data_IF_842177243961
#
_entry.id   IF_842177243961
#
_cell.length_a   1.000
_cell.length_b   1.000
_cell.length_c   1.000
_cell.angle_alpha   90.00
_cell.angle_beta   90.00
_cell.angle_gamma   90.00
#
_symmetry.space_group_name_H-M   'P 1'
#
loop_
_entity.id
_entity.type
_entity.pdbx_description
1 polymer ?
#
# COMPACT_ATOMS: atom_id res chain seq x y z
N UNK A 1 25.30 -42.85 26.95
CA UNK A 1 26.34 -42.13 25.92
C UNK A 1 25.73 -40.70 26.22
N UNK A 2 26.79 -39.89 26.91
CA UNK A 2 26.41 -38.91 27.37
C UNK A 2 27.35 -37.88 26.06
N UNK A 3 26.10 -36.96 25.99
CA UNK A 3 26.30 -35.90 24.55
C UNK A 3 27.32 -34.79 25.12
N UNK A 4 28.05 -34.57 24.96
CA UNK A 4 29.55 -34.17 25.67
C UNK A 4 29.11 -32.62 24.36
N UNK A 5 29.57 -31.56 26.02
CA UNK A 5 29.22 -30.27 26.29
C UNK A 5 29.38 -29.72 24.54
N UNK A 6 29.80 -29.79 23.91
CA UNK A 6 29.71 -29.31 22.27
C UNK A 6 29.35 -29.60 21.61
N UNK A 7 28.67 -30.49 21.66
CA UNK A 7 27.41 -31.39 20.98
C UNK A 7 26.21 -30.66 21.39
N UNK A 8 26.05 -30.42 22.63
CA UNK A 8 24.70 -29.81 23.42
C UNK A 8 24.71 -27.87 22.81
N UNK A 9 26.06 -27.40 22.77
CA UNK A 9 26.14 -26.29 22.39
C UNK A 9 26.02 -25.77 20.53
N UNK A 10 26.53 -27.02 20.17
CA UNK A 10 26.22 -26.75 18.84
C UNK A 10 24.39 -26.92 18.30
N UNK A 11 24.01 -27.72 19.22
CA UNK A 11 22.66 -27.85 18.94
C UNK A 11 21.83 -26.63 19.13
N UNK A 12 21.75 -26.01 20.21
CA UNK A 12 21.51 -24.94 20.46
C UNK A 12 21.64 -23.51 20.10
N UNK A 13 22.58 -23.41 19.27
CA UNK A 13 23.15 -22.51 18.05
C UNK A 13 22.17 -22.71 16.90
N UNK A 14 22.42 -23.88 16.51
CA UNK A 14 21.22 -24.22 15.01
C UNK A 14 20.18 -23.62 15.35
N UNK A 15 19.51 -24.28 16.71
CA UNK A 15 18.01 -23.94 16.99
C UNK A 15 17.70 -22.96 16.96
N UNK A 16 18.61 -21.79 17.40
CA UNK A 16 18.47 -20.23 17.89
C UNK A 16 18.47 -19.72 16.34
N UNK A 17 19.44 -20.09 15.34
CA UNK A 17 19.35 -19.64 14.11
C UNK A 17 17.79 -20.38 13.31
N UNK A 18 17.39 -21.12 13.35
CA UNK A 18 16.30 -21.75 12.46
C UNK A 18 15.11 -21.01 13.50
N UNK A 19 15.08 -20.51 14.87
CA UNK A 19 14.14 -19.88 15.40
C UNK A 19 13.76 -18.38 14.97
N UNK A 20 15.40 -18.12 14.63
CA UNK A 20 15.02 -15.98 14.44
C UNK A 20 14.57 -16.16 12.67
N UNK A 21 14.63 -17.45 11.78
CA UNK A 21 14.04 -17.21 10.46
C UNK A 21 12.64 -17.12 10.22
N UNK A 22 12.40 -18.03 11.14
CA UNK A 22 10.59 -18.62 11.60
C UNK A 22 9.93 -17.07 11.82
N UNK A 23 10.50 -16.00 12.54
CA UNK A 23 10.23 -14.96 13.32
C UNK A 23 9.58 -13.49 12.37
N UNK A 24 10.50 -14.01 10.89
CA UNK A 24 10.36 -12.83 9.51
C UNK A 24 9.00 -13.35 9.09
N UNK A 25 7.77 -13.60 9.70
CA UNK A 25 6.59 -13.63 9.28
C UNK A 25 6.19 -12.32 9.19
N UNK A 26 6.12 -11.59 7.89
CA UNK A 26 6.01 -10.58 7.36
C UNK A 26 4.55 -10.50 6.79
N UNK A 27 3.64 -9.72 7.75
CA UNK A 27 2.12 -9.82 8.01
C UNK A 27 1.70 -8.61 7.20
N UNK A 28 2.79 -7.95 6.44
CA UNK A 28 2.08 -6.68 6.16
C UNK A 28 2.33 -6.49 4.66
N UNK A 29 2.37 -7.57 3.13
CA UNK A 29 2.30 -7.08 2.36
C UNK A 29 0.94 -7.20 1.62
N UNK A 30 -0.45 -8.01 2.59
CA UNK A 30 -1.25 -8.34 1.98
C UNK A 30 -2.45 -8.10 2.33
N UNK A 31 -2.48 -6.89 2.77
CA UNK A 31 -3.73 -6.22 3.07
C UNK A 31 -4.29 -4.67 1.99
N UNK A 32 -5.81 -5.19 2.02
CA UNK A 32 -6.20 -3.91 1.06
C UNK A 32 -6.06 -2.55 1.72
N UNK A 33 -5.41 -1.58 0.94
CA UNK A 33 -5.26 -0.54 1.39
C UNK A 33 -5.98 0.60 0.52
N UNK A 34 -5.73 2.01 0.77
CA UNK A 34 -6.06 3.26 0.35
C UNK A 34 -4.72 4.16 -0.03
N UNK A 35 -4.53 3.87 -1.35
CA UNK A 35 -3.90 5.32 -1.64
C UNK A 35 -3.86 6.64 -2.76
N UNK A 36 -3.82 7.37 -2.49
CA UNK A 36 -2.93 7.99 -1.06
C UNK A 36 -3.96 7.70 0.15
N UNK A 37 -3.34 7.66 1.15
CA UNK A 37 -3.76 6.91 2.34
C UNK A 37 -4.48 7.99 3.07
N UNK A 38 -4.65 9.24 2.99
CA UNK A 38 -4.56 10.38 3.31
C UNK A 38 -5.99 11.29 1.98
N UNK A 39 -6.65 12.08 2.81
CA UNK A 39 -7.25 13.24 2.09
C UNK A 39 -7.68 14.47 2.79
N UNK A 40 -7.24 15.90 2.24
CA UNK A 40 -8.57 16.55 3.06
C UNK A 40 -9.74 16.84 3.37
N UNK A 41 -10.36 17.36 4.53
CA UNK A 41 -11.93 17.46 4.80
C UNK A 41 -12.16 18.24 4.01
N UNK A 42 -13.46 18.10 3.63
CA UNK A 42 -14.25 18.96 3.00
C UNK A 42 -13.98 19.06 1.50
N UNK A 43 -13.25 18.84 0.97
CA UNK A 43 -12.63 18.67 -0.59
C UNK A 43 -13.05 16.98 -1.39
N UNK A 44 -12.42 16.88 -2.51
CA UNK A 44 -12.89 15.86 -3.37
C UNK A 44 -11.37 15.35 -3.43
N UNK A 45 -11.28 13.70 -3.70
CA UNK A 45 -10.02 13.64 -3.55
C UNK A 45 -9.97 12.22 -4.19
N UNK A 46 -9.03 11.88 -5.14
CA UNK A 46 -8.83 10.53 -5.78
C UNK A 46 -8.31 9.54 -5.18
N UNK A 47 -8.54 8.16 -4.68
CA UNK A 47 -7.92 7.33 -4.10
C UNK A 47 -8.13 6.06 -4.89
N UNK A 48 -7.61 5.27 -4.48
CA UNK A 48 -7.35 3.94 -5.40
C UNK A 48 -7.34 2.74 -3.86
N UNK A 49 -8.24 1.71 -3.89
CA UNK A 49 -7.97 0.68 -3.31
C UNK A 49 -6.93 -0.30 -3.77
N UNK A 50 -6.43 -0.46 -3.28
CA UNK A 50 -4.84 -1.34 -3.53
C UNK A 50 -5.35 -2.68 -3.27
N UNK A 51 -5.33 -3.92 -3.91
CA UNK A 51 -5.99 -5.24 -3.79
C UNK A 51 -5.23 -6.39 -3.90
N UNK A 52 -3.95 -6.88 -3.26
CA UNK A 52 -2.94 -7.69 -3.69
C UNK A 52 -3.74 -9.23 -3.69
N UNK A 53 -3.37 -10.14 -4.14
CA UNK A 53 -3.91 -11.66 -4.52
C UNK A 53 -2.75 -12.48 -3.55
N UNK A 54 -3.10 -12.97 -2.11
CA UNK A 54 -2.43 -13.67 -1.64
C UNK A 54 -3.00 -15.40 -1.71
N UNK A 55 -3.17 -15.94 -2.81
CA UNK A 55 -3.54 -17.30 -2.92
C UNK A 55 -2.85 -17.37 -4.16
N UNK A 56 -1.63 -18.39 -4.65
CA UNK A 56 -0.68 -19.08 -5.05
C UNK A 56 -1.44 -19.75 -6.20
N UNK A 57 -2.70 -20.57 -5.64
CA UNK A 57 -3.05 -21.61 -6.52
C UNK A 57 -4.73 -20.79 -7.27
N UNK A 58 -4.69 -19.66 -6.97
CA UNK A 58 -6.41 -18.93 -7.04
C UNK A 58 -5.56 -17.38 -7.95
N UNK A 59 -6.74 -16.92 -7.77
CA UNK A 59 -7.06 -15.27 -8.66
C UNK A 59 -8.30 -14.66 -8.08
N UNK A 60 -7.81 -13.70 -7.28
CA UNK A 60 -9.21 -12.44 -7.20
C UNK A 60 -9.97 -12.59 -8.55
N UNK A 61 -11.38 -12.49 -8.40
CA UNK A 61 -11.85 -12.31 -9.60
C UNK A 61 -13.07 -11.36 -9.37
N UNK A 62 -13.47 -10.87 -8.19
CA UNK A 62 -14.44 -9.79 -7.43
C UNK A 62 -13.87 -9.49 -6.65
N UNK A 63 -14.19 -7.86 -5.83
CA UNK A 63 -13.63 -6.86 -5.44
C UNK A 63 -15.33 -6.16 -4.78
N UNK A 64 -15.48 -6.14 -3.60
CA UNK A 64 -16.79 -5.51 -3.36
C UNK A 64 -16.05 -4.10 -2.16
N UNK A 65 -16.18 -3.45 -2.64
CA UNK A 65 -15.82 -1.71 -0.77
C UNK A 65 -17.80 -1.47 -0.47
N UNK A 66 -17.22 -1.45 0.58
CA UNK A 66 -18.72 -1.02 1.05
C UNK A 66 -18.08 0.76 1.77
N UNK A 67 -19.12 1.66 1.44
CA UNK A 67 -19.17 2.84 1.87
C UNK A 67 -19.52 2.75 3.03
N UNK A 68 -18.99 4.45 3.99
CA UNK A 68 -19.57 4.53 5.46
C UNK A 68 -21.06 5.02 5.21
N UNK A 69 -22.10 4.87 5.71
CA UNK A 69 -23.60 4.69 5.87
C UNK A 69 -23.56 6.09 7.01
N UNK A 70 -22.64 5.79 7.97
CA UNK A 70 -22.65 6.86 8.94
C UNK A 70 -22.15 8.37 8.23
N UNK A 71 -21.01 8.31 7.78
CA UNK A 71 -20.83 9.43 7.07
C UNK A 71 -20.98 9.07 5.50
N UNK A 72 -21.91 9.53 5.01
CA UNK A 72 -22.31 9.10 3.47
C UNK A 72 -21.69 9.64 2.47
N UNK A 73 -20.83 9.37 1.44
CA UNK A 73 -19.99 10.47 0.98
C UNK A 73 -20.94 11.13 -0.39
N UNK A 74 -21.21 11.89 -0.99
CA UNK A 74 -22.73 12.49 -2.23
C UNK A 74 -22.22 12.45 -3.19
N UNK A 75 -20.74 12.50 -3.65
CA UNK A 75 -20.03 12.22 -5.61
C UNK A 75 -19.03 11.27 -5.06
N UNK A 76 -19.44 10.06 -5.96
CA UNK A 76 -18.73 8.97 -5.96
C UNK A 76 -19.08 8.75 -7.52
N UNK A 77 -17.37 8.42 -8.19
CA UNK A 77 -17.50 8.05 -9.29
C UNK A 77 -16.17 7.11 -9.70
N UNK A 78 -16.18 6.08 -10.37
CA UNK A 78 -15.10 5.27 -10.79
C UNK A 78 -14.76 5.68 -11.84
N UNK A 79 -12.98 5.24 -12.08
CA UNK A 79 -12.53 5.27 -13.46
C UNK A 79 -12.79 4.04 -13.55
N UNK A 80 -13.65 3.89 -15.17
CA UNK A 80 -13.25 2.76 -15.84
C UNK A 80 -12.12 1.61 -15.84
N UNK A 81 -11.93 0.59 -15.73
CA UNK A 81 -11.33 -0.22 -15.81
C UNK A 81 -11.20 -1.44 -17.15
N UNK A 82 -10.03 -1.61 -17.62
CA UNK A 82 -10.20 -2.54 -18.90
C UNK A 82 -10.35 -3.76 -17.71
N UNK A 83 -10.90 -4.69 -18.65
CA UNK A 83 -11.09 -6.31 -18.57
C UNK A 83 -11.82 -6.51 -16.96
N UNK A 84 -12.79 -5.55 -16.90
CA UNK A 84 -13.33 -5.35 -15.42
C UNK A 84 -14.45 -4.63 -15.36
N UNK A 85 -15.96 -5.24 -14.81
CA UNK A 85 -16.99 -4.68 -14.83
C UNK A 85 -16.95 -3.69 -13.17
N UNK A 86 -17.57 -2.70 -13.57
CA UNK A 86 -17.98 -2.10 -12.53
C UNK A 86 -19.09 -1.82 -12.43
N UNK A 87 -20.30 -1.85 -10.75
CA UNK A 87 -21.18 -1.77 -10.48
C UNK A 87 -21.05 -0.87 -9.10
N UNK A 88 -21.52 0.65 -9.42
CA UNK A 88 -21.81 1.58 -8.38
C UNK A 88 -23.46 0.86 -7.68
N UNK A 89 -23.20 0.98 -6.55
CA UNK A 89 -24.91 0.70 -5.82
C UNK A 89 -25.10 1.61 -4.76
N UNK A 90 -26.09 2.36 -5.73
CA UNK A 90 -26.72 3.57 -4.45
C UNK A 90 -27.84 3.11 -3.98
N UNK A 91 -28.35 3.83 -2.56
CA UNK A 91 -29.62 3.16 -1.44
C UNK A 91 -29.47 4.48 -0.59
N UNK A 92 -31.02 4.44 -0.43
CA UNK A 92 -31.36 5.59 0.50
C UNK A 92 -30.99 5.37 2.06
N UNK A 93 -30.50 6.66 2.34
CA UNK A 93 -29.72 7.05 3.64
C UNK A 93 -30.79 6.90 4.32
N UNK A 94 -30.76 6.33 5.94
CA UNK A 94 -31.29 6.43 6.73
C UNK A 94 -31.69 7.90 7.54
N UNK A 95 -31.12 8.72 7.59
CA UNK A 95 -31.09 9.98 7.39
C UNK A 95 -30.90 11.05 6.65
N UNK A 96 -31.69 11.68 5.82
CA UNK A 96 -31.07 13.19 4.72
C UNK A 96 -30.13 13.83 5.49
N UNK A 97 -29.37 14.05 4.38
CA UNK A 97 -27.80 15.00 4.99
C UNK A 97 -27.97 16.12 3.89
N UNK A 98 -28.28 17.27 4.67
CA UNK A 98 -28.12 18.66 4.04
C UNK A 98 -26.80 18.74 3.66
N UNK A 99 -26.41 18.73 2.08
CA UNK A 99 -24.86 19.93 1.43
C UNK A 99 -24.87 21.10 1.17
N UNK A 100 -24.48 21.75 1.10
CA UNK A 100 -24.18 23.20 0.07
C UNK A 100 -25.08 23.12 -1.50
N UNK A 101 -25.32 21.49 -1.87
CA UNK A 101 -26.01 21.46 -3.16
C UNK A 101 -27.61 20.95 -2.34
N UNK A 102 -27.68 20.90 -1.59
CA UNK A 102 -29.17 20.08 -1.38
C UNK A 102 -29.14 19.49 -0.42
N UNK A 103 -30.17 18.74 -0.30
CA UNK A 103 -30.54 17.17 0.53
C UNK A 103 -30.51 16.32 0.04
N UNK A 104 -29.67 15.41 0.26
CA UNK A 104 -29.22 14.12 -0.06
C UNK A 104 -30.10 13.28 0.65
N UNK A 105 -30.93 12.27 0.08
CA UNK A 105 -31.51 11.01 0.24
C UNK A 105 -30.79 9.71 -0.15
N UNK A 106 -30.15 9.65 -0.87
CA UNK A 106 -29.27 8.22 -1.59
C UNK A 106 -27.81 8.83 -2.05
N UNK A 107 -27.33 7.28 -1.46
CA UNK A 107 -25.63 7.75 -1.65
C UNK A 107 -25.19 6.82 -2.35
N UNK A 108 -23.94 6.43 -2.47
CA UNK A 108 -23.21 5.14 -3.06
C UNK A 108 -23.06 4.44 -1.84
N UNK A 109 -23.31 3.15 -1.64
CA UNK A 109 -23.15 2.34 -0.49
C UNK A 109 -22.47 1.08 -0.70
N UNK A 110 -22.26 0.86 -2.04
CA UNK A 110 -20.94 -0.05 -2.55
C UNK A 110 -21.40 0.11 -3.65
N UNK A 111 -19.38 -0.27 -3.99
CA UNK A 111 -19.16 -0.24 -5.20
C UNK A 111 -18.46 -1.69 -5.28
N UNK A 112 -18.80 -2.52 -6.78
CA UNK A 112 -18.34 -4.22 -6.85
C UNK A 112 -17.70 -4.01 -8.17
N UNK A 113 -16.57 -4.07 -8.22
CA UNK A 113 -15.54 -4.65 -9.78
C UNK A 113 -15.51 -6.23 -9.47
N UNK A 114 -15.97 -6.76 -11.19
CA UNK A 114 -16.11 -7.90 -10.89
C UNK A 114 -15.39 -8.56 -12.63
N UNK A 115 -15.01 -9.85 -13.06
CA UNK A 115 -14.94 -10.71 -14.14
C UNK A 115 -13.21 -10.32 -14.68
N UNK A 116 -12.87 -9.80 -13.78
CA UNK A 116 -11.27 -9.48 -14.28
C UNK A 116 -10.42 -10.76 -13.34
N UNK A 117 -9.12 -10.20 -12.99
CA UNK A 117 -8.37 -11.36 -12.87
C UNK A 117 -7.27 -10.54 -12.12
N UNK A 118 -7.13 -10.72 -10.75
CA UNK A 118 -5.62 -10.24 -9.99
C UNK A 118 -4.63 -11.51 -9.99
N UNK A 119 -3.71 -12.08 -10.74
CA UNK A 119 -3.13 -13.28 -10.17
C UNK A 119 -2.15 -13.46 -9.18
N UNK A 120 -2.25 -14.27 -8.72
CA UNK A 120 -0.53 -14.81 -7.46
C UNK A 120 0.58 -13.94 -7.62
N UNK A 121 0.61 -12.94 -6.60
CA UNK A 121 1.71 -11.97 -6.58
C UNK A 121 1.58 -11.15 -7.28
N UNK A 122 0.27 -11.02 -7.60
CA UNK A 122 -0.12 -9.39 -8.26
C UNK A 122 -0.69 -8.81 -7.27
N UNK A 123 -1.35 -7.24 -7.91
CA UNK A 123 -2.07 -6.32 -7.23
C UNK A 123 -2.79 -5.67 -8.06
N UNK A 124 -4.19 -4.91 -7.77
CA UNK A 124 -4.67 -4.17 -8.61
C UNK A 124 -5.26 -3.12 -7.86
N UNK A 125 -5.00 -2.03 -8.43
CA UNK A 125 -5.79 -0.86 -7.55
C UNK A 125 -7.17 -0.11 -8.10
N UNK A 126 -8.32 -0.08 -7.77
CA UNK A 126 -9.41 0.52 -7.98
C UNK A 126 -9.73 1.99 -7.75
N UNK A 127 -9.50 2.67 -8.78
CA UNK A 127 -9.41 4.02 -8.47
C UNK A 127 -10.77 4.64 -8.36
N UNK A 128 -11.20 5.13 -7.70
CA UNK A 128 -12.57 6.15 -7.28
C UNK A 128 -12.20 7.53 -7.16
N UNK A 129 -12.74 8.70 -7.55
CA UNK A 129 -12.93 9.43 -6.97
C UNK A 129 -14.14 9.61 -6.00
N UNK A 130 -14.15 10.35 -4.75
CA UNK A 130 -15.18 10.63 -3.71
C UNK A 130 -15.09 12.06 -3.56
N UNK A 131 -16.05 12.39 -2.79
CA UNK A 131 -16.06 14.10 -2.27
C UNK A 131 -18.05 14.32 -1.83
N UNK A 132 -17.75 15.90 -1.26
CA UNK A 132 -17.24 16.01 -0.19
C UNK A 132 -16.99 15.38 0.92
N UNK A 133 -15.51 15.24 1.47
CA UNK A 133 -15.54 14.60 2.40
C UNK A 133 -16.03 15.37 3.36
N UNK A 134 -16.16 14.31 4.70
CA UNK A 134 -16.83 14.91 5.91
C UNK A 134 -15.71 15.58 6.68
N UNK A 135 -16.46 16.85 7.38
CA UNK A 135 -15.59 17.64 8.53
C UNK A 135 -15.36 17.19 9.63
N UNK A 136 -16.22 16.52 10.15
CA UNK A 136 -16.66 16.02 11.57
C UNK A 136 -16.30 14.83 11.69
N UNK A 137 -15.22 14.12 10.87
CA UNK A 137 -14.67 12.99 11.26
C UNK A 137 -12.95 13.35 10.82
N UNK A 138 -12.15 12.20 11.06
CA UNK A 138 -10.47 12.17 11.04
C UNK A 138 -10.31 11.31 10.06
N UNK A 139 -11.36 10.06 9.89
CA UNK A 139 -10.84 8.95 9.06
C UNK A 139 -12.57 8.02 8.46
N UNK A 140 -12.47 7.53 7.36
CA UNK A 140 -13.34 6.55 6.91
C UNK A 140 -12.82 4.80 6.75
N UNK A 141 -13.69 4.86 7.05
CA UNK A 141 -13.22 2.76 7.31
C UNK A 141 -14.02 2.46 5.78
N UNK A 142 -14.07 1.78 5.31
CA UNK A 142 -14.04 1.19 3.77
C UNK A 142 -14.00 -0.60 3.98
N UNK A 143 -15.01 -1.19 4.31
CA UNK A 143 -15.15 -2.91 4.60
C UNK A 143 -15.12 -3.36 3.06
N UNK A 144 -13.74 -3.88 2.54
CA UNK A 144 -13.85 -4.85 1.45
C UNK A 144 -14.27 -6.19 1.44
N UNK A 145 -14.62 -7.01 0.47
CA UNK A 145 -14.94 -7.80 0.45
C UNK A 145 -14.19 -8.61 -1.04
N UNK A 146 -13.57 -9.92 -0.96
CA UNK A 146 -12.66 -9.75 -1.81
C UNK A 146 -12.89 -11.61 -2.41
N UNK A 147 -13.35 -12.02 -3.50
CA UNK A 147 -13.20 -13.21 -3.79
C UNK A 147 -12.74 -14.05 -4.61
N UNK A 148 -12.06 -15.13 -4.30
CA UNK A 148 -11.60 -15.86 -5.34
C UNK A 148 -11.56 -16.61 -6.59
N UNK A 149 -11.21 -17.31 -7.64
CA UNK A 149 -12.04 -18.09 -8.42
C UNK A 149 -11.85 -19.48 -8.11
N UNK A 150 -11.79 -19.75 -7.15
CA UNK A 150 -12.03 -21.05 -6.73
C UNK A 150 -13.50 -21.11 -5.32
N UNK A 151 -14.12 -19.92 -5.38
CA UNK A 151 -15.22 -19.29 -4.53
C UNK A 151 -14.63 -19.13 -2.93
N UNK A 152 -13.74 -18.93 -2.64
CA UNK A 152 -12.92 -18.71 -1.00
C UNK A 152 -13.58 -16.96 -1.40
N UNK A 153 -14.27 -16.75 -0.28
CA UNK A 153 -14.39 -15.25 0.27
C UNK A 153 -13.46 -14.75 1.31
N UNK A 154 -13.03 -13.82 1.30
CA UNK A 154 -12.51 -13.11 2.32
C UNK A 154 -12.69 -11.47 2.77
N UNK A 155 -12.55 -11.43 4.07
CA UNK A 155 -13.40 -9.71 4.42
C UNK A 155 -12.35 -9.52 5.14
N UNK A 156 -12.52 -7.80 4.49
CA UNK A 156 -11.44 -6.74 5.04
C UNK A 156 -12.32 -5.75 5.99
N UNK A 157 -12.87 -6.39 6.76
CA UNK A 157 -13.75 -5.78 7.72
C UNK A 157 -13.08 -5.94 8.99
N UNK A 158 -12.39 -5.88 9.41
CA UNK A 158 -11.61 -5.33 11.28
C UNK A 158 -11.42 -4.24 11.11
N UNK A 159 -12.48 -4.03 12.57
CA UNK A 159 -11.58 -2.37 13.20
C UNK A 159 -10.69 -2.51 13.34
N UNK A 160 -9.76 -0.80 13.74
CA UNK A 160 -8.40 -0.39 14.01
C UNK A 160 -8.76 -1.39 15.75
N UNK A 161 -8.20 -1.56 16.24
CA UNK A 161 -8.10 -1.86 17.41
C UNK A 161 -7.30 -0.91 18.47
N UNK A 162 -8.22 -0.46 19.99
CA UNK A 162 -7.98 0.52 20.64
C UNK A 162 -6.38 0.24 21.29
N UNK A 163 -5.71 -1.04 21.11
CA UNK A 163 -4.63 -0.94 21.58
C UNK A 163 -3.26 -0.89 20.65
N UNK A 164 -3.78 -0.33 19.18
CA UNK A 164 -2.87 -0.29 18.20
C UNK A 164 -2.37 -1.47 17.44
N UNK A 165 -2.86 -1.98 18.03
CA UNK A 165 -1.97 -3.79 17.31
C UNK A 165 -2.92 -3.83 16.24
N UNK A 166 -1.97 -4.37 14.95
CA UNK A 166 -3.06 -4.67 13.52
C UNK A 166 -3.91 -6.12 13.45
N UNK A 167 -5.02 -5.37 13.03
CA UNK A 167 -5.97 -7.25 12.78
C UNK A 167 -5.71 -7.30 12.12
N UNK A 168 -6.09 -9.00 11.93
CA UNK A 168 -5.70 -9.96 11.02
C UNK A 168 -5.78 -9.38 9.75
N UNK A 169 -7.55 -8.79 9.46
CA UNK A 169 -7.86 -8.48 8.16
C UNK A 169 -8.75 -7.00 7.95
N UNK A 170 -7.58 -5.72 8.70
CA UNK A 170 -8.24 -4.83 8.80
C UNK A 170 -8.80 -4.15 7.46
N UNK A 171 -10.23 -3.35 7.56
CA UNK A 171 -10.65 -2.47 6.61
C UNK A 171 -9.73 -1.17 6.10
N UNK A 172 -9.61 -1.29 5.10
CA UNK A 172 -9.34 -0.19 4.72
C UNK A 172 -9.80 1.66 4.99
N UNK A 173 -8.84 2.16 5.47
CA UNK A 173 -8.77 3.09 6.11
C UNK A 173 -8.65 4.31 5.34
N UNK A 174 -9.50 5.78 5.08
CA UNK A 174 -9.12 6.58 4.48
C UNK A 174 -9.03 7.77 5.85
N UNK A 175 -7.70 8.06 6.16
CA UNK A 175 -7.38 9.50 7.13
C UNK A 175 -7.96 10.97 6.27
N UNK A 176 -8.72 11.29 7.22
CA UNK A 176 -8.91 12.74 6.74
C UNK A 176 -8.07 13.93 7.48
N UNK A 177 -7.53 14.79 6.88
CA UNK A 177 -6.93 15.67 7.29
C UNK A 177 -7.70 17.14 7.07
N UNK A 178 -7.11 18.09 7.87
CA UNK A 178 -7.89 19.46 8.28
C UNK A 178 -7.37 19.90 6.72
N UNK A 179 -8.51 20.81 5.83
CA UNK A 179 -8.43 21.28 5.15
C UNK A 179 -7.07 22.60 5.30
N UNK A 180 -5.86 22.55 4.38
CA UNK A 180 -4.91 23.38 4.79
C UNK A 180 -5.77 24.99 4.63
N UNK A 181 -5.35 26.09 5.15
CA UNK A 181 -5.96 27.58 5.19
C UNK A 181 -5.45 28.21 4.31
N UNK A 182 -5.25 27.61 3.06
CA UNK A 182 -4.92 28.20 1.51
C UNK A 182 -5.13 27.20 -0.07
N UNK A 183 -6.02 27.83 0.02
CA UNK A 183 -6.72 26.73 -1.32
C UNK A 183 -7.81 26.97 -1.83
N UNK A 184 -8.21 28.40 -2.05
CA UNK A 184 -9.61 28.55 -3.07
C UNK A 184 -9.08 28.84 -4.23
N UNK A 185 -8.95 28.11 -5.21
CA UNK A 185 -8.05 27.93 -6.23
C UNK A 185 -8.38 27.29 -7.46
N UNK A 186 -9.88 27.65 -7.94
CA UNK A 186 -10.34 28.13 -9.12
C UNK A 186 -10.06 28.44 -10.04
N UNK A 187 -8.58 28.23 -10.56
CA UNK A 187 -8.01 28.50 -11.53
C UNK A 187 -8.62 28.14 -12.59
N UNK A 188 -9.23 28.99 -13.04
CA UNK A 188 -9.78 28.88 -15.07
C UNK A 188 -8.76 29.04 -15.82
N UNK A 189 -7.51 28.26 -15.99
CA UNK A 189 -6.50 28.44 -16.92
C UNK A 189 -7.57 28.94 -18.48
N UNK A 190 -8.00 29.94 -18.34
CA UNK A 190 -8.53 30.96 -19.45
C UNK A 190 -7.13 30.75 -20.69
N UNK A 191 -6.88 30.18 -21.77
CA UNK A 191 -6.22 30.16 -22.75
C UNK A 191 -6.78 30.91 -24.16
N UNK A 192 -6.32 32.37 -23.98
CA UNK A 192 -6.65 33.13 -25.38
C UNK A 192 -5.97 32.40 -26.29
N UNK A 193 -6.55 31.87 -27.60
CA UNK A 193 -5.64 31.65 -28.63
C UNK A 193 -5.02 33.03 -29.53
N UNK A 194 -3.93 32.21 -29.78
CA UNK A 194 -2.61 33.56 -30.27
C UNK A 194 -2.74 32.58 -31.45
N UNK A 195 -2.58 33.51 -32.45
CA UNK A 195 -2.64 32.94 -34.24
C UNK A 195 -1.24 32.93 -34.69
N UNK A 196 -0.94 31.82 -35.26
CA UNK A 196 0.27 31.51 -36.45
C UNK A 196 0.37 32.56 -37.17
N UNK A 197 2.04 32.45 -37.69
CA UNK A 197 2.52 33.02 -39.27
C UNK A 197 3.29 31.81 -39.44
N UNK A 198 2.87 31.04 -41.14
CA UNK A 198 3.84 30.24 -41.71
C UNK A 198 5.31 30.77 -42.07
N UNK A 199 6.32 29.60 -42.24
CA UNK A 199 7.41 30.12 -43.46
C UNK A 199 8.06 28.77 -43.27
N UNK A 200 8.61 28.54 -43.95
CA UNK A 200 9.22 27.01 -44.71
C UNK A 200 10.31 26.39 -44.56
N UNK A 201 10.59 25.05 -44.65
CA UNK A 201 11.49 24.39 -44.76
C UNK A 201 13.27 25.04 -44.45
N UNK A 202 14.07 23.73 -43.03
CA UNK A 202 15.08 23.96 -43.26
C UNK A 202 15.25 22.23 -42.67
N UNK A 203 15.87 21.42 -43.66
CA UNK A 203 15.96 20.07 -43.25
C UNK A 203 17.30 19.95 -42.31
N UNK A 204 17.20 19.25 -41.12
CA UNK A 204 18.28 18.46 -40.27
C UNK A 204 17.54 17.63 -39.23
N UNK A 205 18.76 16.48 -39.73
CA UNK A 205 19.23 15.30 -38.84
C UNK A 205 18.52 14.78 -37.98
N UNK A 206 18.08 13.26 -37.84
CA UNK A 206 17.52 12.55 -36.58
C UNK A 206 18.03 13.00 -35.58
N UNK A 207 17.38 13.08 -34.62
CA UNK A 207 18.20 12.63 -32.71
C UNK A 207 18.82 11.94 -32.10
N UNK A 208 20.13 11.74 -32.27
CA UNK A 208 20.59 10.60 -31.99
C UNK A 208 20.97 11.05 -30.35
N UNK A 209 20.48 9.87 -29.46
CA UNK A 209 20.36 9.69 -27.96
C UNK A 209 21.65 9.26 -27.54
N UNK A 210 22.61 10.81 -27.13
CA UNK A 210 23.83 10.03 -26.04
C UNK A 210 23.20 9.76 -24.37
N UNK A 211 23.65 8.35 -23.81
CA UNK A 211 23.02 8.43 -23.01
C UNK A 211 24.00 9.51 -22.02
N UNK A 212 23.04 9.77 -20.89
CA UNK A 212 24.20 10.57 -20.10
C UNK A 212 24.37 9.93 -18.92
N UNK A 213 26.06 9.69 -18.96
CA UNK A 213 26.66 9.39 -17.76
C UNK A 213 26.05 9.54 -16.13
N UNK A 214 26.00 8.84 -15.42
CA UNK A 214 25.44 8.79 -13.95
C UNK A 214 26.35 9.53 -13.18
N UNK A 215 26.48 11.07 -13.00
CA UNK A 215 26.80 11.80 -11.96
C UNK A 215 26.26 11.26 -10.91
N UNK A 216 27.23 10.83 -10.46
CA UNK A 216 27.44 10.27 -8.82
C UNK A 216 26.72 10.96 -7.66
N UNK A 217 25.93 11.09 -6.61
CA UNK A 217 25.40 11.52 -5.84
C UNK A 217 25.66 11.05 -4.78
N UNK A 218 26.92 11.03 -4.31
CA UNK A 218 27.82 11.00 -2.59
C UNK A 218 26.92 11.58 -2.51
N UNK A 219 25.98 10.79 -1.50
CA UNK A 219 25.47 11.61 -0.30
C UNK A 219 24.56 10.40 0.80
N UNK A 220 24.42 9.10 0.78
CA UNK A 220 24.25 8.58 1.64
C UNK A 220 25.31 7.31 1.78
N UNK A 221 26.21 7.11 1.02
CA UNK A 221 27.61 5.94 0.78
C UNK A 221 27.75 6.18 2.39
N UNK A 222 28.10 6.66 3.06
CA UNK A 222 28.96 7.00 4.58
C UNK A 222 28.61 6.12 5.50
N UNK A 223 27.39 6.38 5.73
CA UNK A 223 26.62 5.39 6.67
C UNK A 223 26.25 4.19 6.56
N UNK A 224 26.42 4.12 5.27
CA UNK A 224 26.05 2.55 4.73
C UNK A 224 27.19 1.64 4.97
N UNK A 225 28.10 2.31 4.35
CA UNK A 225 29.48 1.42 4.14
C UNK A 225 30.35 1.30 5.86
N UNK A 226 29.85 2.42 6.91
CA UNK A 226 30.21 2.74 8.34
C UNK A 226 29.73 1.27 9.04
N UNK A 227 28.14 1.32 9.01
CA UNK A 227 27.31 0.33 9.59
C UNK A 227 27.78 -1.28 8.98
N UNK A 228 28.48 -1.49 7.43
CA UNK A 228 28.79 -2.20 7.03
C UNK A 228 29.85 -2.67 7.51
N UNK A 229 30.80 -1.78 7.47
CA UNK A 229 32.02 -1.88 8.49
C UNK A 229 32.24 -2.43 9.84
N UNK A 230 31.15 -1.56 10.36
CA UNK A 230 31.18 -2.39 11.63
C UNK A 230 30.64 -3.89 11.90
N UNK A 231 29.96 -4.11 11.08
CA UNK A 231 29.20 -4.96 11.19
C UNK A 231 30.07 -6.56 10.43
N UNK A 232 30.85 -6.22 9.70
CA UNK A 232 31.74 -7.00 9.28
C UNK A 232 33.05 -7.14 10.34
N UNK A 233 33.00 -6.36 10.84
CA UNK A 233 34.73 -6.48 11.86
C UNK A 233 33.97 -7.20 13.24
N UNK A 234 32.86 -6.80 13.67
CA UNK A 234 32.00 -7.91 15.02
C UNK A 234 32.12 -9.15 14.29
N UNK A 235 31.50 -8.81 12.86
CA UNK A 235 31.43 -10.62 12.21
C UNK A 235 32.72 -11.17 12.52
N UNK A 236 33.78 -11.35 12.08
CA UNK A 236 35.11 -11.37 12.22
C UNK A 236 35.28 -11.61 13.60
N UNK A 237 35.55 -10.79 14.62
CA UNK A 237 35.89 -11.06 16.01
C UNK A 237 34.87 -12.21 16.59
N UNK A 238 33.77 -12.01 16.30
CA UNK A 238 32.38 -13.18 16.55
C UNK A 238 33.60 -14.85 15.98
N UNK A 239 34.15 -14.61 14.76
CA UNK A 239 34.35 -16.24 14.16
C UNK A 239 35.69 -16.36 14.77
N UNK A 240 36.86 -15.11 15.31
CA UNK A 240 37.99 -15.61 15.76
C UNK A 240 38.01 -16.27 17.03
N UNK A 241 36.81 -15.37 18.27
CA UNK A 241 36.68 -16.26 19.39
C UNK A 241 35.29 -17.28 19.45
N UNK A 242 34.93 -17.72 18.12
CA UNK A 242 34.37 -19.32 17.94
C UNK A 242 35.74 -19.77 17.83
N UNK A 243 36.66 -19.47 17.24
CA UNK A 243 37.43 -20.78 16.84
C UNK A 243 38.53 -20.56 17.76
N UNK A 244 38.74 -19.70 18.26
CA UNK A 244 39.99 -19.80 19.85
C UNK A 244 39.39 -20.71 21.12
N UNK A 245 38.04 -20.52 21.01
CA UNK A 245 36.99 -21.16 21.96
C UNK A 245 37.20 -22.86 21.84
N UNK A 246 36.82 -23.08 20.36
CA UNK A 246 37.08 -25.02 19.63
C UNK A 246 38.32 -24.95 19.80
N UNK A 247 39.45 -24.26 20.14
CA UNK A 247 41.17 -24.66 20.14
C UNK A 247 41.44 -25.06 21.59
N UNK A 248 40.86 -23.86 22.42
CA UNK A 248 40.45 -24.52 23.63
C UNK A 248 39.94 -25.78 24.28
N UNK A 249 39.00 -25.95 23.85
CA UNK A 249 38.68 -26.94 24.09
C UNK A 249 39.01 -28.65 24.01
N UNK A 250 39.67 -28.26 22.93
CA UNK A 250 40.34 -29.59 22.67
C UNK A 250 41.88 -29.67 23.31
N UNK A 251 42.54 -28.93 23.78
CA UNK A 251 43.54 -28.96 25.26
C UNK A 251 43.61 -29.35 26.31
N UNK A 252 42.17 -29.24 26.62
CA UNK A 252 41.58 -30.12 28.45
C UNK A 252 40.95 -31.81 27.75
N UNK A 253 41.84 -32.70 27.66
CA UNK A 253 41.25 -34.07 27.69
C UNK A 253 43.39 -35.14 27.68
#
# INVERSE_FOLDING_TARGET
>A
MSLSSACRRAVAVTAGVTALTLGLALPALAHVTINPGSAEQGGFSKVAFRVPNERDDASTNKVEVAFPTDHPLPFVSVKPLPGWEVKVTESKLPKPVTTEYGEITEAVTKITWSGGKIGPGQFQEFEVSMGALPKDTDHLVFPATQTYSGGEVVKWDDEPKADGSEPERPAPVLKLTPASAGGDGHGAASATPAAVPSAAAATLAAPTVVPVAASGADSSDGTARLLGGAGLLAGLAGLVVGVLGLRRGNRVS
#
